data_IF_993824221778
#
_entry.id   IF_993824221778
#
_cell.length_a   1.000
_cell.length_b   1.000
_cell.length_c   1.000
_cell.angle_alpha   90.00
_cell.angle_beta   90.00
_cell.angle_gamma   90.00
#
_symmetry.space_group_name_H-M   'P 1'
#
loop_
_entity.id
_entity.type
_entity.pdbx_description
1 polymer ?
#
# COMPACT_ATOMS: atom_id res chain seq x y z
N UNK A 1 14.86 -21.10 -20.63
CA UNK A 1 15.40 -19.80 -20.62
C UNK A 1 15.06 -18.71 -19.76
N UNK A 2 15.98 -18.00 -19.29
CA UNK A 2 15.61 -17.02 -18.45
C UNK A 2 14.13 -15.98 -19.15
N UNK A 3 13.20 -15.84 -18.11
CA UNK A 3 12.58 -15.09 -18.66
C UNK A 3 12.90 -13.62 -18.73
N UNK A 4 13.50 -12.85 -19.57
CA UNK A 4 13.34 -11.57 -19.37
C UNK A 4 12.10 -10.85 -19.17
N UNK A 5 12.09 -10.09 -17.72
CA UNK A 5 11.35 -9.79 -16.98
C UNK A 5 10.89 -7.98 -17.57
N UNK A 6 10.51 -7.99 -18.94
CA UNK A 6 10.22 -6.68 -19.05
C UNK A 6 9.68 -5.79 -18.28
N UNK A 7 10.16 -4.85 -17.54
CA UNK A 7 9.92 -4.10 -16.42
C UNK A 7 8.94 -3.09 -17.21
N UNK A 8 7.41 -2.79 -16.90
CA UNK A 8 6.55 -2.19 -17.60
C UNK A 8 6.97 -0.34 -17.28
N UNK A 9 6.68 0.13 -18.26
CA UNK A 9 6.46 1.71 -18.07
C UNK A 9 5.64 2.20 -16.66
N UNK A 10 5.60 3.37 -16.35
CA UNK A 10 4.58 4.14 -16.07
C UNK A 10 3.50 4.03 -16.44
N UNK A 11 3.30 4.52 -17.25
CA UNK A 11 1.86 3.93 -18.41
C UNK A 11 0.91 2.99 -18.26
N UNK A 12 1.70 2.33 -18.61
CA UNK A 12 1.42 0.78 -19.07
C UNK A 12 1.43 0.32 -17.44
N UNK A 13 1.61 0.44 -16.22
CA UNK A 13 1.33 0.20 -14.92
C UNK A 13 -0.84 0.73 -14.82
N UNK A 14 -0.34 1.81 -15.08
CA UNK A 14 -1.86 2.74 -15.15
C UNK A 14 -2.92 1.96 -15.97
N UNK A 15 -2.24 1.26 -17.25
CA UNK A 15 -3.06 1.05 -18.14
C UNK A 15 -3.50 -0.52 -17.44
N UNK A 16 -2.99 -1.00 -16.94
CA UNK A 16 -3.51 -2.88 -16.08
C UNK A 16 -3.58 -2.15 -14.39
N UNK A 17 -3.96 -1.09 -13.92
CA UNK A 17 -4.22 -1.19 -12.94
C UNK A 17 -5.83 -0.91 -13.32
N UNK A 18 -5.98 0.00 -14.17
CA UNK A 18 -7.63 0.49 -15.40
C UNK A 18 -7.73 -0.66 -15.72
N UNK A 19 -7.25 -2.05 -15.68
CA UNK A 19 -8.17 -3.55 -16.90
C UNK A 19 -8.58 -4.00 -15.14
N UNK A 20 -7.84 -4.04 -13.77
CA UNK A 20 -7.75 -4.87 -12.91
C UNK A 20 -8.79 -3.95 -11.95
N UNK A 21 -9.37 -2.97 -12.57
CA UNK A 21 -10.54 -2.06 -12.03
C UNK A 21 -10.26 -1.62 -10.43
N UNK A 22 -8.79 -1.25 -10.35
CA UNK A 22 -8.41 -0.07 -9.78
C UNK A 22 -9.18 1.35 -10.16
N UNK A 23 -9.74 1.94 -9.16
CA UNK A 23 -9.91 3.49 -9.38
C UNK A 23 -8.55 4.36 -9.00
N UNK A 24 -8.40 5.12 -10.30
CA UNK A 24 -7.20 5.82 -10.63
C UNK A 24 -7.26 7.08 -10.83
N UNK A 25 -6.89 8.05 -9.85
CA UNK A 25 -7.32 9.53 -9.96
C UNK A 25 -6.10 9.81 -9.59
N UNK A 26 -6.29 11.38 -9.24
CA UNK A 26 -5.12 12.70 -9.20
C UNK A 26 -4.74 12.02 -7.62
N UNK A 27 -3.35 12.30 -7.14
CA UNK A 27 -3.06 12.26 -5.83
C UNK A 27 -2.94 13.29 -5.20
N UNK A 28 -3.48 12.81 -3.52
CA UNK A 28 -4.10 13.55 -2.42
C UNK A 28 -3.11 14.12 -1.39
N UNK A 29 -3.36 13.89 -0.25
CA UNK A 29 -2.79 13.70 1.43
C UNK A 29 -1.67 14.57 0.67
N UNK A 30 -0.69 15.37 0.20
CA UNK A 30 0.63 15.99 0.45
C UNK A 30 1.45 15.70 -0.74
N UNK A 31 1.34 14.32 -1.02
CA UNK A 31 1.83 13.71 -2.29
C UNK A 31 1.80 14.14 -3.98
N UNK A 32 0.17 15.56 -3.52
CA UNK A 32 0.13 15.63 -5.20
C UNK A 32 1.23 17.12 -5.35
N UNK A 33 1.99 17.15 -4.75
CA UNK A 33 2.91 17.93 -4.86
C UNK A 33 4.86 17.12 -6.25
N UNK A 34 4.13 16.16 -6.18
CA UNK A 34 4.78 14.69 -6.63
C UNK A 34 4.43 15.09 -7.91
N UNK A 35 5.14 15.44 -9.18
CA UNK A 35 4.71 15.38 -10.54
C UNK A 35 3.92 13.86 -11.03
N UNK A 36 3.01 13.63 -12.14
CA UNK A 36 2.79 12.40 -12.35
C UNK A 36 2.40 11.28 -11.51
N UNK A 37 1.44 12.12 -9.61
CA UNK A 37 1.60 11.63 -8.71
C UNK A 37 -0.01 11.31 -8.99
N UNK A 38 -0.37 9.56 -8.42
CA UNK A 38 -1.70 9.27 -9.15
C UNK A 38 -2.42 8.61 -7.39
N UNK A 39 -3.69 8.25 -7.12
CA UNK A 39 -4.04 7.96 -5.68
C UNK A 39 -4.87 6.90 -6.22
N UNK A 40 -4.97 5.44 -6.48
CA UNK A 40 -5.20 4.30 -6.49
C UNK A 40 -5.96 3.57 -5.40
N UNK A 41 -7.09 3.04 -5.81
CA UNK A 41 -7.64 2.60 -4.88
C UNK A 41 -8.87 1.94 -5.42
N UNK A 42 -9.10 0.48 -4.62
CA UNK A 42 -9.91 -0.77 -4.52
C UNK A 42 -10.04 -1.24 -3.51
N UNK A 43 -11.42 -1.82 -2.73
CA UNK A 43 -11.65 -2.62 -2.14
C UNK A 43 -11.94 -1.93 -0.52
N UNK A 44 -11.91 -0.46 -0.46
CA UNK A 44 -11.99 0.41 0.74
C UNK A 44 -10.43 1.04 0.84
N UNK A 45 -9.50 0.13 0.62
CA UNK A 45 -8.08 0.37 0.61
C UNK A 45 -7.83 1.98 -0.47
N UNK A 46 -6.36 2.29 -0.25
CA UNK A 46 -5.62 3.33 -1.44
C UNK A 46 -4.30 3.03 -1.14
N UNK A 47 -3.11 3.65 -2.07
CA UNK A 47 -2.33 3.99 -1.66
C UNK A 47 -2.10 4.75 -2.80
N UNK A 48 -0.56 5.94 -2.64
CA UNK A 48 -0.39 7.03 -3.36
C UNK A 48 0.81 6.70 -4.15
N UNK A 49 0.85 6.70 -5.51
CA UNK A 49 1.97 6.24 -6.01
C UNK A 49 2.33 7.15 -7.16
N UNK A 50 3.83 7.26 -7.76
CA UNK A 50 4.30 8.14 -8.84
C UNK A 50 5.33 7.22 -9.67
N UNK A 51 5.75 7.87 -10.89
CA UNK A 51 6.58 7.45 -11.57
C UNK A 51 7.92 7.35 -10.58
N UNK A 52 8.78 6.22 -11.11
CA UNK A 52 10.45 5.99 -10.35
C UNK A 52 12.02 6.15 -11.21
N UNK A 53 12.63 6.65 -10.35
CA UNK A 53 13.41 6.92 -11.44
C UNK A 53 14.59 5.50 -11.02
N UNK A 54 14.19 4.53 -10.68
CA UNK A 54 15.04 3.57 -10.02
C UNK A 54 15.17 2.42 -11.28
N UNK A 55 16.12 2.07 -11.62
CA UNK A 55 16.33 0.63 -12.74
C UNK A 55 15.42 -0.34 -12.42
N UNK A 56 14.20 -0.89 -13.01
CA UNK A 56 13.35 -2.11 -12.86
C UNK A 56 12.57 -2.06 -11.12
N UNK A 57 12.16 -0.65 -11.17
CA UNK A 57 11.06 -0.13 -10.30
C UNK A 57 10.90 1.21 -10.80
N UNK A 58 9.06 0.40 -11.87
CA UNK A 58 8.71 1.64 -12.66
C UNK A 58 7.95 2.59 -11.69
N UNK A 59 7.47 2.38 -10.24
CA UNK A 59 6.47 3.42 -9.26
C UNK A 59 7.63 2.62 -8.47
N UNK A 60 7.35 4.62 -7.32
CA UNK A 60 7.63 4.56 -6.20
C UNK A 60 6.34 4.99 -4.99
N UNK A 61 5.85 4.16 -3.86
CA UNK A 61 5.31 4.49 -3.49
C UNK A 61 5.70 5.97 -2.57
N UNK A 62 4.65 7.00 -2.46
CA UNK A 62 4.37 8.01 -1.79
C UNK A 62 3.70 7.88 -0.58
N UNK A 63 2.78 7.26 -0.54
CA UNK A 63 1.95 6.30 0.41
C UNK A 63 1.49 5.24 0.46
N UNK A 64 2.49 4.35 1.61
CA UNK A 64 1.80 3.18 1.58
C UNK A 64 0.50 2.50 1.55
N UNK A 65 -0.19 0.89 1.04
CA UNK A 65 -1.25 1.10 1.02
C UNK A 65 -1.66 0.90 2.22
N UNK A 66 -3.65 1.20 2.44
CA UNK A 66 -3.58 1.63 4.06
C UNK A 66 -5.22 1.42 3.65
N UNK A 67 -6.19 0.59 4.82
CA UNK A 67 -7.56 1.34 4.34
C UNK A 67 -8.11 2.44 4.74
N UNK A 68 -9.01 2.70 4.10
CA UNK A 68 -9.26 4.30 4.16
C UNK A 68 -10.07 4.30 5.02
N UNK A 69 -9.84 5.73 6.00
CA UNK A 69 -10.58 5.69 7.38
C UNK A 69 -10.37 7.45 7.38
N UNK A 70 -11.98 7.71 7.25
CA UNK A 70 -12.25 8.94 7.33
C UNK A 70 -11.36 10.08 6.12
N UNK A 71 -11.06 9.65 4.91
CA UNK A 71 -10.56 10.05 3.72
C UNK A 71 -9.08 9.96 3.28
N UNK A 72 -8.32 9.52 4.69
CA UNK A 72 -7.10 9.47 5.25
C UNK A 72 -6.68 8.00 4.48
N UNK A 73 -5.76 7.60 4.10
CA UNK A 73 -5.04 6.16 3.96
C UNK A 73 -4.04 6.02 5.54
N UNK A 74 -5.07 4.69 6.26
CA UNK A 74 -4.46 4.94 7.50
C UNK A 74 -3.10 3.93 7.24
N UNK A 75 -2.12 4.16 8.49
CA UNK A 75 -1.04 2.92 8.66
C UNK A 75 -1.45 1.56 9.65
N UNK A 76 -1.11 0.42 8.89
CA UNK A 76 -1.65 -0.47 10.00
C UNK A 76 -0.64 -0.84 11.30
N UNK A 77 -0.94 -0.25 12.52
CA UNK A 77 -0.07 -1.01 13.73
C UNK A 77 -0.42 -1.35 14.54
N UNK A 78 0.83 -2.32 15.35
CA UNK A 78 0.15 -3.27 15.85
C UNK A 78 0.92 -2.67 17.23
N UNK A 79 0.11 -3.24 18.57
CA UNK A 79 -0.35 -3.15 19.55
C UNK A 79 0.02 -4.46 20.54
N UNK A 80 0.81 -5.18 20.19
CA UNK A 80 0.95 -6.67 20.81
C UNK A 80 -0.25 -7.71 20.97
N UNK A 81 -1.74 -6.91 21.01
CA UNK A 81 -2.73 -7.59 21.45
C UNK A 81 -3.62 -7.30 20.19
N UNK A 82 -3.31 -6.63 19.46
CA UNK A 82 -4.52 -6.12 18.28
C UNK A 82 -3.77 -5.11 17.60
N UNK A 83 -4.31 -5.87 15.99
CA UNK A 83 -3.59 -4.19 15.17
C UNK A 83 -4.92 -3.29 14.85
N UNK A 84 -4.21 -2.56 14.45
CA UNK A 84 -5.30 -1.10 14.76
C UNK A 84 -4.60 -0.43 12.86
N UNK A 85 -6.00 0.00 12.88
CA UNK A 85 -5.52 1.51 11.48
C UNK A 85 -5.54 2.57 11.97
N UNK A 86 -4.55 3.27 11.79
CA UNK A 86 -4.24 4.63 12.59
C UNK A 86 -4.36 5.63 11.25
N UNK A 87 -4.84 7.13 11.41
CA UNK A 87 -4.34 8.01 10.74
C UNK A 87 -3.93 9.08 11.41
N UNK A 88 -4.22 10.20 10.68
CA UNK A 88 -4.00 11.41 11.90
C UNK A 88 -5.22 11.77 13.15
N UNK A 89 -6.01 11.44 12.54
CA UNK A 89 -7.33 11.99 13.44
C UNK A 89 -8.06 10.61 13.89
N UNK A 90 -7.50 9.02 13.49
CA UNK A 90 -8.52 8.25 13.60
C UNK A 90 -7.83 7.14 14.22
N UNK A 91 -8.07 6.15 15.15
CA UNK A 91 -7.40 5.19 15.58
C UNK A 91 -8.59 4.02 15.72
N UNK A 92 -8.68 3.13 14.85
CA UNK A 92 -9.78 2.03 15.05
C UNK A 92 -9.15 0.95 15.41
N UNK A 93 -9.73 -0.21 15.69
CA UNK A 93 -9.24 -1.65 15.63
C UNK A 93 -9.43 -2.17 14.10
N UNK A 94 -8.53 -3.10 13.51
CA UNK A 94 -8.09 -3.35 12.32
C UNK A 94 -9.29 -5.43 12.36
N UNK A 95 -10.44 -4.87 11.90
CA UNK A 95 -11.57 -6.55 11.55
C UNK A 95 -10.58 -7.14 10.62
N UNK A 96 -11.04 -8.22 10.65
CA UNK A 96 -10.41 -9.31 9.90
C UNK A 96 -10.65 -9.43 8.18
N UNK A 97 -12.15 -8.57 8.05
CA UNK A 97 -12.32 -8.13 6.59
C UNK A 97 -11.47 -7.25 6.06
N UNK A 98 -10.94 -5.95 6.96
CA UNK A 98 -10.00 -5.10 6.58
C UNK A 98 -8.97 -5.27 5.95
N UNK A 99 -8.54 -6.24 7.05
CA UNK A 99 -7.12 -6.84 6.82
C UNK A 99 -6.74 -7.68 5.39
N UNK A 100 -8.43 -8.23 5.38
CA UNK A 100 -8.29 -9.45 4.13
C UNK A 100 -8.26 -8.27 2.47
N UNK A 101 -9.49 -7.65 2.67
CA UNK A 101 -9.30 -6.42 1.80
C UNK A 101 -8.09 -5.99 1.54
N UNK A 102 -6.98 -5.32 2.46
CA UNK A 102 -5.96 -4.70 2.32
C UNK A 102 -4.86 -5.42 2.04
N UNK A 103 -4.81 -7.20 2.31
CA UNK A 103 -4.09 -8.03 1.41
C UNK A 103 -4.24 -7.97 0.26
N UNK A 104 -5.86 -8.57 -0.46
CA UNK A 104 -6.12 -8.36 -1.59
C UNK A 104 -5.50 -7.10 -2.44
N UNK A 105 -5.88 -6.36 -1.62
CA UNK A 105 -5.19 -4.83 -2.69
C UNK A 105 -4.15 -4.63 -2.84
N UNK A 106 -3.09 -5.70 -1.90
CA UNK A 106 -1.76 -5.43 -2.06
C UNK A 106 -1.02 -6.16 -2.91
N UNK A 107 -2.02 -7.74 -2.89
CA UNK A 107 -1.43 -9.01 -4.28
C UNK A 107 -1.54 -7.97 -5.51
N UNK A 108 -2.82 -7.63 -5.80
CA UNK A 108 -3.09 -6.99 -6.77
C UNK A 108 -2.68 -5.67 -7.42
N UNK A 109 -2.56 -4.95 -6.39
CA UNK A 109 -1.49 -3.68 -6.22
C UNK A 109 -0.09 -4.24 -6.98
N UNK A 110 0.90 -5.04 -6.33
CA UNK A 110 2.27 -5.52 -6.85
C UNK A 110 2.40 -6.15 -7.49
N UNK A 111 1.27 -7.16 -8.26
CA UNK A 111 1.26 -7.57 -9.57
C UNK A 111 1.38 -6.28 -10.73
N UNK A 112 0.38 -5.43 -10.66
CA UNK A 112 0.10 -4.64 -11.48
C UNK A 112 1.01 -3.46 -12.05
N UNK A 113 2.03 -3.09 -10.57
CA UNK A 113 3.24 -2.19 -10.68
C UNK A 113 4.57 -3.29 -10.99
N UNK A 114 4.32 -4.89 -11.26
CA UNK A 114 5.47 -5.91 -11.59
C UNK A 114 6.38 -5.49 -10.53
N UNK A 115 6.37 -5.97 -9.14
CA UNK A 115 6.78 -5.57 -7.81
C UNK A 115 7.04 -7.29 -7.46
N UNK A 116 8.33 -7.85 -6.93
CA UNK A 116 8.36 -9.26 -6.26
C UNK A 116 7.48 -9.58 -5.10
N UNK A 117 6.49 -10.65 -5.40
CA UNK A 117 5.93 -11.04 -4.37
C UNK A 117 6.87 -11.89 -3.45
N UNK A 118 6.77 -11.47 -2.07
CA UNK A 118 7.75 -12.38 -0.84
C UNK A 118 6.59 -13.13 -0.32
N UNK A 119 6.91 -14.06 0.37
CA UNK A 119 6.43 -14.81 1.13
C UNK A 119 5.68 -15.27 2.13
N UNK A 120 6.22 -13.93 3.24
CA UNK A 120 5.75 -13.49 4.34
C UNK A 120 4.32 -12.71 3.67
N UNK A 121 4.46 -12.15 2.84
CA UNK A 121 3.91 -10.85 2.52
C UNK A 121 2.70 -11.96 1.67
N UNK A 122 2.73 -12.58 1.28
CA UNK A 122 1.69 -13.64 0.38
C UNK A 122 1.02 -13.71 1.65
N UNK A 123 1.17 -14.33 2.87
CA UNK A 123 0.79 -14.94 4.17
C UNK A 123 -0.22 -14.38 4.61
N UNK A 124 -0.33 -13.11 4.38
CA UNK A 124 -1.45 -11.93 4.50
C UNK A 124 -0.82 -10.64 4.67
N UNK A 125 -1.69 -9.80 5.33
CA UNK A 125 -0.96 -8.76 5.79
C UNK A 125 0.09 -8.40 6.69
N UNK A 126 0.94 -7.91 6.52
CA UNK A 126 2.40 -7.34 7.35
C UNK A 126 1.69 -5.75 8.34
N UNK A 127 2.28 -6.05 9.61
CA UNK A 127 2.13 -4.55 10.08
C UNK A 127 3.39 -3.72 9.75
N UNK A 128 2.78 -2.30 9.51
CA UNK A 128 3.92 -0.93 9.00
C UNK A 128 4.72 -0.95 10.29
N UNK A 129 4.28 -0.65 11.55
CA UNK A 129 4.71 -0.43 12.77
C UNK A 129 3.88 -1.04 13.88
N UNK A 130 5.26 -1.66 14.89
CA UNK A 130 4.75 -2.89 15.86
C UNK A 130 5.23 -1.40 17.08
N UNK A 131 4.40 -1.13 18.01
CA UNK A 131 4.11 -0.33 18.72
C UNK A 131 4.02 -1.08 20.06
N UNK A 132 4.94 -1.64 20.84
CA UNK A 132 4.96 -2.54 22.06
C UNK A 132 5.12 -1.44 23.23
N UNK A 133 4.00 -1.81 24.29
CA UNK A 133 4.21 -1.04 25.64
C UNK A 133 5.54 -1.61 26.14
N UNK A 134 6.47 -1.07 26.04
CA UNK A 134 7.73 -1.21 26.91
C UNK A 134 7.70 -0.54 28.12
N UNK A 135 8.02 -2.29 29.19
CA UNK A 135 8.78 -1.20 30.52
C UNK A 135 9.32 -0.40 30.61
N UNK A 136 9.28 0.80 31.48
CA UNK A 136 9.81 2.36 31.26
C UNK A 136 11.30 1.65 32.32
N UNK A 137 12.10 1.86 31.82
CA UNK A 137 13.57 1.58 32.85
C UNK A 137 14.33 0.12 32.46
N UNK A 138 13.87 -0.44 31.00
CA UNK A 138 15.31 -1.30 30.60
C UNK A 138 15.67 -1.08 29.57
N UNK A 139 17.14 -0.59 29.63
CA UNK A 139 18.01 -0.44 28.69
C UNK A 139 18.61 -1.56 28.25
#
# INVERSE_FOLDING_TARGET
MPRTVTVPSFDEVLSRLGDEKFDVSPATEGANRVAGARRVSKYGCAAEIAPSDVKDAPVRLLARSGWVLAGEISRLTDRGYQKFFKTSKLEVPATADALTALHKFDEELKNAIGAQELYNEAMGTTSDKYIYDRLKGRA
#
